data_IF_988254761746
#
_entry.id   IF_988254761746
#
_cell.length_a   1.000
_cell.length_b   1.000
_cell.length_c   1.000
_cell.angle_alpha   90.00
_cell.angle_beta   90.00
_cell.angle_gamma   90.00
#
_symmetry.space_group_name_H-M   'P 1'
#
loop_
_entity.id
_entity.type
_entity.pdbx_description
1 polymer ?
#
# COMPACT_ATOMS: atom_id res chain seq x y z
N UNK A 1 -24.30 42.22 -37.99
CA UNK A 1 -23.25 41.04 -37.15
C UNK A 1 -22.39 39.80 -37.72
N UNK A 2 -23.04 39.45 -38.94
CA UNK A 2 -22.60 37.77 -39.44
C UNK A 2 -21.14 38.27 -39.90
N UNK A 3 -20.60 39.49 -40.53
CA UNK A 3 -19.28 38.84 -40.89
C UNK A 3 -18.04 38.78 -39.62
N UNK A 4 -18.29 39.06 -38.41
CA UNK A 4 -17.03 39.04 -37.39
C UNK A 4 -17.52 37.64 -37.57
N UNK A 5 -19.00 36.76 -36.99
CA UNK A 5 -18.62 35.42 -37.22
C UNK A 5 -18.31 34.52 -38.09
N UNK A 6 -18.10 35.05 -39.44
CA UNK A 6 -17.44 34.30 -40.71
C UNK A 6 -15.76 34.25 -40.17
N UNK A 7 -15.56 35.77 -39.70
CA UNK A 7 -13.76 35.70 -39.47
C UNK A 7 -13.61 34.72 -38.00
N UNK A 8 -14.59 34.34 -37.31
CA UNK A 8 -14.55 33.97 -35.63
C UNK A 8 -14.42 32.17 -36.72
N UNK A 9 -14.98 32.29 -37.89
CA UNK A 9 -15.46 30.54 -38.07
C UNK A 9 -14.19 30.14 -38.75
N UNK A 10 -13.37 30.98 -40.03
CA UNK A 10 -12.12 30.79 -40.56
C UNK A 10 -10.96 30.73 -39.37
N UNK A 11 -11.13 31.72 -38.49
CA UNK A 11 -9.76 31.56 -37.68
C UNK A 11 -9.99 30.33 -36.39
N UNK A 12 -11.10 29.92 -36.35
CA UNK A 12 -11.24 28.42 -35.55
C UNK A 12 -10.28 27.49 -36.29
N UNK A 13 -10.91 27.19 -37.15
CA UNK A 13 -10.77 26.33 -38.67
C UNK A 13 -9.30 26.25 -38.64
N UNK A 14 -8.64 27.38 -39.13
CA UNK A 14 -7.05 27.93 -38.94
C UNK A 14 -6.53 27.21 -37.87
N UNK A 15 -6.84 27.13 -36.86
CA UNK A 15 -6.21 27.40 -35.50
C UNK A 15 -6.43 25.21 -35.26
N UNK A 16 -7.50 24.69 -35.43
CA UNK A 16 -7.92 23.24 -35.64
C UNK A 16 -6.94 22.67 -36.31
N UNK A 17 -6.70 22.76 -37.59
CA UNK A 17 -5.61 22.26 -38.32
C UNK A 17 -4.22 23.04 -38.01
N UNK A 18 -3.65 23.87 -37.87
CA UNK A 18 -2.51 24.41 -37.61
C UNK A 18 -1.67 23.69 -36.24
N UNK A 19 -3.16 23.52 -35.66
CA UNK A 19 -2.63 23.04 -33.99
C UNK A 19 -2.33 21.29 -34.41
N UNK A 20 -2.80 20.76 -34.85
CA UNK A 20 -2.08 19.12 -35.29
C UNK A 20 -1.07 19.46 -35.69
N UNK A 21 -0.44 20.26 -36.60
CA UNK A 21 0.61 20.47 -37.27
C UNK A 21 1.99 21.31 -36.34
N UNK A 22 1.39 22.04 -35.41
CA UNK A 22 2.27 22.47 -34.65
C UNK A 22 3.22 21.82 -33.62
N UNK A 23 2.19 20.64 -32.84
CA UNK A 23 2.34 19.92 -31.92
C UNK A 23 2.88 19.02 -32.73
N UNK A 24 3.22 18.02 -33.87
CA UNK A 24 3.97 17.31 -34.58
C UNK A 24 5.26 17.77 -34.80
N UNK A 25 5.39 19.21 -35.00
CA UNK A 25 6.47 19.91 -35.37
C UNK A 25 7.36 19.91 -33.96
N UNK A 26 6.56 20.33 -33.06
CA UNK A 26 7.18 20.48 -31.76
C UNK A 26 7.89 18.79 -31.01
N UNK A 27 7.88 18.16 -31.91
CA UNK A 27 7.67 16.57 -31.12
C UNK A 27 7.06 16.02 -29.92
N UNK A 28 5.81 17.11 -29.06
CA UNK A 28 5.40 16.74 -27.82
C UNK A 28 4.55 15.44 -27.93
N UNK A 29 3.92 15.00 -29.18
CA UNK A 29 3.55 13.72 -29.45
C UNK A 29 4.43 12.77 -28.83
N UNK A 30 4.24 11.41 -28.05
CA UNK A 30 5.07 10.64 -27.62
C UNK A 30 4.52 9.10 -28.85
N UNK A 31 5.39 8.73 -29.14
CA UNK A 31 5.50 7.51 -29.97
C UNK A 31 4.70 6.92 -29.66
N UNK A 32 3.40 6.32 -30.52
CA UNK A 32 2.62 5.05 -29.90
C UNK A 32 3.48 2.95 -30.20
N UNK A 33 3.97 2.96 -29.16
CA UNK A 33 4.59 1.82 -29.34
C UNK A 33 3.84 0.50 -29.67
N UNK A 34 4.07 -0.38 -30.56
CA UNK A 34 3.32 -1.90 -30.78
C UNK A 34 3.24 -2.61 -29.72
N UNK A 35 2.20 -2.64 -28.93
CA UNK A 35 2.23 -4.13 -28.18
C UNK A 35 2.94 -5.47 -28.71
N UNK A 36 3.77 -5.88 -28.27
CA UNK A 36 4.07 -6.96 -28.74
C UNK A 36 3.68 -8.26 -27.65
N UNK A 37 2.93 -9.15 -28.21
CA UNK A 37 1.95 -9.93 -27.20
C UNK A 37 3.05 -11.38 -26.97
N UNK A 38 3.60 -11.70 -26.36
CA UNK A 38 4.22 -12.89 -26.29
C UNK A 38 3.70 -13.66 -25.10
N UNK A 39 3.00 -14.47 -25.45
CA UNK A 39 2.40 -15.87 -25.13
C UNK A 39 2.86 -16.53 -23.95
N UNK A 40 2.15 -17.08 -23.43
CA UNK A 40 2.73 -18.47 -21.84
C UNK A 40 2.95 -19.60 -23.22
N UNK A 41 3.66 -19.95 -22.32
CA UNK A 41 3.44 -21.79 -21.92
C UNK A 41 3.57 -22.26 -20.37
N UNK A 42 2.27 -22.65 -20.01
CA UNK A 42 2.38 -23.98 -18.79
C UNK A 42 2.52 -25.03 -19.96
N UNK A 43 2.64 -26.67 -19.23
CA UNK A 43 2.10 -27.02 -18.47
C UNK A 43 3.26 -27.64 -17.56
N UNK A 44 3.25 -28.86 -16.81
CA UNK A 44 2.14 -29.77 -16.29
C UNK A 44 2.23 -30.40 -14.38
N UNK A 45 1.25 -29.84 -13.70
CA UNK A 45 0.50 -31.57 -13.54
C UNK A 45 1.84 -32.63 -13.09
N UNK A 46 1.38 -33.26 -11.51
CA UNK A 46 1.47 -34.41 -11.13
C UNK A 46 0.68 -34.75 -10.24
N UNK A 47 0.28 -35.69 -9.69
CA UNK A 47 -1.07 -36.00 -9.52
C UNK A 47 -0.43 -37.09 -7.72
N UNK A 48 -0.80 -36.70 -6.91
CA UNK A 48 -0.77 -37.72 -5.46
C UNK A 48 -1.63 -37.29 -3.97
N UNK A 49 -2.62 -38.08 -3.89
CA UNK A 49 -3.35 -38.44 -2.79
C UNK A 49 -3.73 -39.80 -2.92
N UNK A 50 -4.50 -40.54 -2.12
CA UNK A 50 -4.34 -40.53 -0.68
C UNK A 50 -4.31 -41.14 -0.02
N UNK A 51 -4.06 -41.11 1.78
CA UNK A 51 -4.64 -42.11 2.61
C UNK A 51 -4.52 -41.13 3.90
N UNK A 52 -4.89 -41.42 5.46
CA UNK A 52 -6.01 -41.79 5.75
C UNK A 52 -5.95 -42.19 7.40
N UNK A 53 -7.02 -41.49 7.97
CA UNK A 53 -7.14 -42.00 9.19
C UNK A 53 -6.92 -40.62 10.29
N UNK A 54 -8.41 -40.39 11.21
CA UNK A 54 -8.94 -40.91 12.01
C UNK A 54 -8.71 -40.84 13.29
N UNK A 55 -9.84 -40.10 14.04
CA UNK A 55 -9.76 -40.07 15.86
C UNK A 55 -8.91 -39.02 16.93
N UNK A 56 -9.12 -38.44 17.85
CA UNK A 56 -10.58 -37.99 18.17
C UNK A 56 -10.36 -36.98 18.88
N UNK A 57 -10.84 -36.90 19.64
CA UNK A 57 -11.52 -35.75 20.77
C UNK A 57 -10.96 -35.47 21.90
N UNK A 58 -10.61 -34.66 22.23
CA UNK A 58 -11.06 -33.83 24.02
C UNK A 58 -11.07 -32.31 23.79
N UNK A 59 -12.42 -32.15 24.75
CA UNK A 59 -13.02 -30.97 25.40
C UNK A 59 -12.11 -30.07 25.97
N UNK A 60 -12.37 -28.64 25.99
CA UNK A 60 -12.70 -27.65 26.98
C UNK A 60 -12.30 -27.90 28.49
N UNK A 61 -11.70 -26.37 28.92
CA UNK A 61 -12.29 -25.96 29.91
C UNK A 61 -11.81 -24.26 30.21
N UNK A 62 -13.02 -23.73 30.71
CA UNK A 62 -12.93 -22.41 30.43
C UNK A 62 -12.35 -22.14 32.40
N UNK A 63 -11.75 -21.06 32.46
CA UNK A 63 -11.60 -20.16 33.28
C UNK A 63 -10.93 -18.92 33.70
N UNK A 64 -11.59 -17.94 33.40
CA UNK A 64 -11.70 -16.33 33.93
C UNK A 64 -12.41 -15.78 35.08
N UNK A 65 -12.03 -14.87 36.04
CA UNK A 65 -11.57 -13.82 35.83
C UNK A 65 -10.74 -13.14 37.62
N UNK A 66 -9.45 -12.40 37.24
CA UNK A 66 -9.63 -11.70 38.41
C UNK A 66 -8.45 -10.40 37.77
N UNK A 67 -9.42 -9.42 38.62
CA UNK A 67 -8.53 -7.81 37.95
C UNK A 67 -7.14 -7.41 38.55
N UNK A 68 -6.65 -6.58 38.14
CA UNK A 68 -6.01 -5.27 38.51
C UNK A 68 -5.36 -4.35 37.89
N UNK A 69 -5.43 -2.66 38.06
CA UNK A 69 -4.84 -1.61 37.83
C UNK A 69 -3.74 -1.43 37.44
N UNK A 70 -2.77 -0.85 36.75
CA UNK A 70 -1.89 0.56 36.42
C UNK A 70 -1.54 0.60 35.53
N UNK A 71 -1.54 1.63 34.77
CA UNK A 71 -0.63 2.01 33.38
C UNK A 71 0.79 2.24 33.42
N UNK A 72 1.86 2.06 32.96
CA UNK A 72 2.67 1.61 32.25
C UNK A 72 3.06 1.39 30.82
N UNK A 73 3.96 1.98 30.09
CA UNK A 73 3.94 1.95 28.26
C UNK A 73 3.89 0.44 28.47
N UNK A 74 2.96 -0.14 26.92
CA UNK A 74 3.51 -1.07 26.07
C UNK A 74 3.98 -1.18 25.82
N UNK A 75 5.07 -2.52 26.06
CA UNK A 75 5.84 -3.37 25.31
C UNK A 75 5.16 -4.50 24.50
N UNK A 76 6.00 -4.51 22.88
CA UNK A 76 5.19 -5.11 21.98
C UNK A 76 4.78 -6.40 22.11
N UNK A 77 3.63 -6.88 23.06
CA UNK A 77 2.93 -8.24 23.01
C UNK A 77 2.90 -8.95 21.70
N UNK A 78 3.08 -9.65 21.56
CA UNK A 78 2.56 -10.73 20.77
C UNK A 78 0.90 -10.96 20.95
N UNK A 79 0.22 -10.21 20.22
CA UNK A 79 -1.48 -10.28 20.46
C UNK A 79 -1.65 -11.42 19.12
N UNK A 80 -1.82 -12.41 19.31
CA UNK A 80 -2.48 -13.86 18.40
C UNK A 80 -4.01 -13.49 18.46
N UNK A 81 -4.40 -12.45 18.04
CA UNK A 81 -5.90 -12.11 18.56
C UNK A 81 -6.60 -11.17 17.11
N UNK A 82 -7.28 -11.12 16.79
CA UNK A 82 -8.42 -9.98 15.76
C UNK A 82 -7.57 -8.80 16.07
N UNK A 83 -7.28 -7.92 15.66
CA UNK A 83 -6.97 -6.07 15.93
C UNK A 83 -8.62 -5.82 16.47
N UNK A 84 -8.61 -5.37 17.94
CA UNK A 84 -10.34 -4.90 18.00
C UNK A 84 -10.24 -3.08 17.74
N UNK A 85 -9.35 -2.34 17.45
CA UNK A 85 -9.09 -1.39 17.32
C UNK A 85 -8.03 -0.54 15.99
N UNK A 86 -8.89 0.42 15.04
CA UNK A 86 -7.82 0.81 14.15
C UNK A 86 -7.27 1.87 14.81
N UNK A 87 -5.98 1.83 14.59
CA UNK A 87 -4.54 2.15 15.34
C UNK A 87 -3.60 3.12 13.84
N UNK A 88 -2.74 4.18 14.01
CA UNK A 88 -1.80 4.49 13.60
C UNK A 88 -0.88 4.63 13.85
N UNK A 89 0.20 3.63 12.78
CA UNK A 89 1.57 3.27 13.27
C UNK A 89 2.88 4.01 12.77
N UNK A 90 4.17 4.49 13.73
CA UNK A 90 4.73 5.91 12.80
C UNK A 90 6.30 4.69 13.10
N UNK A 91 6.89 5.10 11.88
CA UNK A 91 8.21 4.64 11.41
C UNK A 91 8.77 6.21 11.83
N UNK A 92 10.12 6.48 12.22
CA UNK A 92 10.64 7.87 12.14
C UNK A 92 12.50 7.07 11.87
N UNK A 93 12.96 8.14 11.03
CA UNK A 93 14.84 8.00 10.55
C UNK A 93 15.13 9.00 10.17
N UNK A 94 16.18 9.21 9.90
CA UNK A 94 17.35 10.26 10.16
C UNK A 94 16.35 10.86 8.69
N UNK A 95 16.11 10.29 7.52
CA UNK A 95 15.78 10.98 6.35
C UNK A 95 14.31 11.18 6.03
N UNK A 96 13.22 10.65 7.20
CA UNK A 96 11.85 10.46 6.95
C UNK A 96 11.27 9.99 8.03
N UNK A 97 9.90 10.77 7.87
CA UNK A 97 9.01 9.61 9.02
C UNK A 97 7.62 9.64 8.15
N UNK A 98 7.31 7.90 8.66
CA UNK A 98 6.53 7.63 7.54
C UNK A 98 4.72 6.77 8.90
N UNK A 99 3.55 6.84 8.45
CA UNK A 99 2.93 6.80 8.93
C UNK A 99 1.87 5.63 8.58
N UNK A 100 1.48 4.65 9.16
CA UNK A 100 0.72 3.99 8.84
C UNK A 100 -0.81 3.60 9.13
N UNK A 101 -1.78 3.33 8.68
CA UNK A 101 -3.13 2.76 9.59
C UNK A 101 -2.96 0.90 9.60
N UNK A 102 -3.13 0.65 10.36
CA UNK A 102 -3.09 -1.12 10.44
C UNK A 102 -4.87 -1.23 9.91
N UNK A 103 -5.61 -0.21 9.40
CA UNK A 103 -6.71 -0.70 8.39
C UNK A 103 -6.14 -1.14 7.02
N UNK A 104 -6.26 -2.05 6.80
CA UNK A 104 -5.85 -2.21 5.54
C UNK A 104 -4.18 -2.12 5.05
N UNK A 105 -3.55 -2.31 6.18
CA UNK A 105 -2.20 -2.08 6.42
C UNK A 105 -1.29 -1.16 5.25
N UNK A 106 -1.77 -0.12 5.24
CA UNK A 106 -1.48 0.97 4.13
C UNK A 106 -0.72 2.51 4.78
N UNK A 107 -0.30 2.76 3.64
CA UNK A 107 0.70 4.35 4.13
C UNK A 107 -0.54 5.26 4.42
N UNK A 108 -0.50 6.00 5.14
CA UNK A 108 -1.32 7.29 5.40
C UNK A 108 -0.16 8.57 4.98
N UNK A 109 0.92 8.56 5.54
CA UNK A 109 1.92 9.63 5.53
C UNK A 109 3.51 9.09 5.70
N UNK A 110 4.24 10.58 4.22
CA UNK A 110 5.25 10.06 4.21
C UNK A 110 6.49 11.04 3.70
N UNK A 111 6.86 11.44 4.84
CA UNK A 111 7.62 13.09 5.00
C UNK A 111 8.96 12.94 4.61
N UNK A 112 9.17 13.52 4.27
CA UNK A 112 10.97 13.95 3.68
C UNK A 112 11.50 14.93 4.45
N UNK A 113 12.08 13.97 5.11
CA UNK A 113 12.39 15.37 6.57
C UNK A 113 13.98 16.56 5.72
N UNK A 114 14.89 15.67 4.82
CA UNK A 114 15.97 16.51 3.85
C UNK A 114 15.19 17.28 2.57
N UNK A 115 13.85 17.36 2.70
CA UNK A 115 13.33 18.10 1.23
C UNK A 115 12.28 18.86 1.81
N UNK A 116 12.22 20.24 1.32
CA UNK A 116 11.58 21.43 1.69
C UNK A 116 10.40 21.69 0.92
N UNK A 117 8.84 21.81 1.38
CA UNK A 117 7.97 22.46 -0.11
C UNK A 117 8.03 23.58 0.13
N UNK A 118 8.79 24.69 1.02
CA UNK A 118 8.84 26.36 0.62
C UNK A 118 10.70 26.87 0.58
N UNK A 119 11.09 27.87 0.40
CA UNK A 119 12.71 27.81 -0.03
C UNK A 119 12.75 29.03 1.63
N UNK A 120 11.83 29.26 2.55
CA UNK A 120 12.03 29.83 3.74
C UNK A 120 12.64 28.82 4.71
N UNK A 121 13.56 28.99 5.52
CA UNK A 121 13.81 28.90 6.61
C UNK A 121 13.14 28.13 8.07
N UNK A 122 12.28 27.68 7.60
CA UNK A 122 11.30 27.04 8.91
C UNK A 122 10.42 25.97 7.56
N UNK A 123 10.89 25.79 6.28
CA UNK A 123 10.12 24.63 5.76
C UNK A 123 9.45 23.68 5.88
N UNK A 124 8.15 23.27 5.83
CA UNK A 124 7.76 22.11 5.94
C UNK A 124 8.31 21.39 5.19
N UNK A 125 8.47 19.39 5.60
CA UNK A 125 8.88 18.26 5.05
C UNK A 125 8.33 18.43 3.87
N UNK A 126 8.63 18.04 2.55
CA UNK A 126 8.21 17.61 1.59
C UNK A 126 7.26 16.08 1.92
N UNK A 127 5.89 16.13 1.82
CA UNK A 127 5.04 14.63 1.87
C UNK A 127 4.59 14.42 1.01
N UNK A 128 4.75 13.29 0.43
CA UNK A 128 4.44 12.35 -0.90
C UNK A 128 3.20 11.48 -0.70
N UNK A 129 2.68 11.51 0.63
CA UNK A 129 1.38 11.23 0.04
C UNK A 129 0.42 12.18 0.78
N UNK A 130 -0.87 12.68 -0.22
CA UNK A 130 -1.34 13.80 -0.38
C UNK A 130 -3.05 12.57 -0.06
N UNK A 131 -3.57 13.55 0.50
CA UNK A 131 -5.36 13.29 1.07
C UNK A 131 -5.94 13.75 0.45
N UNK A 132 -7.00 12.59 0.13
CA UNK A 132 -8.41 13.25 -0.88
C UNK A 132 -8.37 12.45 -1.73
N UNK A 133 -7.41 11.31 -1.49
CA UNK A 133 -7.78 10.05 -3.15
C UNK A 133 -8.86 9.60 -2.92
N UNK A 134 -9.70 9.17 -4.61
CA UNK A 134 -10.92 8.73 -3.87
C UNK A 134 -10.45 7.13 -4.54
N UNK A 135 -9.00 6.75 -4.70
CA UNK A 135 -8.37 5.72 -4.63
C UNK A 135 -7.87 4.91 -3.48
N UNK A 136 -7.58 3.69 -3.61
CA UNK A 136 -6.88 2.72 -2.80
C UNK A 136 -5.49 3.46 -2.15
N UNK A 137 -5.18 3.62 -1.35
CA UNK A 137 -4.12 4.32 -0.98
C UNK A 137 -2.74 3.57 -1.04
N UNK A 138 -1.35 3.80 -0.71
CA UNK A 138 -0.30 3.77 -1.22
C UNK A 138 -0.05 2.22 -0.31
N UNK A 139 0.50 1.28 -0.88
CA UNK A 139 0.52 -0.42 -0.42
C UNK A 139 -0.48 -1.35 -0.05
N UNK A 140 -1.85 -0.82 -0.77
CA UNK A 140 -2.75 -1.17 -0.36
C UNK A 140 -2.77 -2.52 -1.70
N UNK A 141 -3.23 -3.97 -0.97
CA UNK A 141 -3.21 -5.11 -1.86
C UNK A 141 -4.50 -5.26 -2.39
N UNK A 142 -3.86 -5.41 -4.15
CA UNK A 142 -5.18 -5.72 -5.09
C UNK A 142 -5.03 -6.73 -5.75
N UNK A 143 -6.10 -7.66 -5.22
CA UNK A 143 -6.44 -8.71 -5.85
C UNK A 143 -7.27 -9.04 -7.30
N UNK A 144 -6.98 -10.00 -8.40
CA UNK A 144 -8.27 -10.37 -9.13
C UNK A 144 -9.54 -10.29 -8.76
N UNK A 145 -10.06 -10.38 -7.53
CA UNK A 145 -11.63 -10.25 -6.85
C UNK A 145 -11.35 -9.13 -6.08
N UNK A 146 -12.82 -8.51 -6.59
CA UNK A 146 -13.04 -7.24 -5.85
C UNK A 146 -13.52 -7.26 -4.61
N UNK A 147 -14.29 -8.46 -4.59
CA UNK A 147 -14.49 -8.84 -3.07
C UNK A 147 -13.49 -9.24 -2.44
N UNK A 148 -12.37 -9.16 -2.32
CA UNK A 148 -11.68 -10.19 -1.44
C UNK A 148 -10.89 -8.87 -1.48
N UNK A 149 -10.54 -7.72 -2.57
CA UNK A 149 -9.62 -6.69 -2.25
C UNK A 149 -9.87 -5.64 -1.28
N UNK A 150 -11.27 -5.61 -1.41
CA UNK A 150 -12.48 -4.55 -0.55
C UNK A 150 -12.63 -4.92 0.80
N UNK A 151 -12.65 -6.56 1.15
CA UNK A 151 -12.51 -6.82 2.65
C UNK A 151 -10.69 -7.24 3.18
N UNK A 152 -9.71 -7.35 2.12
CA UNK A 152 -8.28 -7.30 2.83
C UNK A 152 -7.98 -5.20 3.09
N UNK A 153 -8.93 -4.61 2.48
CA UNK A 153 -8.15 -2.94 2.13
C UNK A 153 -9.30 -2.93 3.24
N UNK A 154 -10.40 -3.38 4.34
CA UNK A 154 -11.02 -2.82 5.38
C UNK A 154 -10.82 -3.50 6.46
N UNK A 155 -10.31 -4.41 6.45
CA UNK A 155 -9.88 -5.55 7.47
C UNK A 155 -8.60 -4.72 8.33
N UNK A 156 -8.82 -5.00 10.05
CA UNK A 156 -8.32 -4.56 11.15
C UNK A 156 -6.62 -5.57 10.97
N UNK A 157 -5.75 -4.99 10.72
CA UNK A 157 -4.46 -6.26 10.91
C UNK A 157 -3.80 -5.77 12.03
N UNK A 158 -3.42 -6.90 12.80
CA UNK A 158 -2.35 -6.91 13.83
C UNK A 158 -1.18 -6.19 13.35
N UNK A 159 -0.42 -5.50 14.33
CA UNK A 159 0.91 -4.61 13.95
C UNK A 159 1.70 -5.41 14.93
N UNK A 160 2.75 -5.82 14.83
CA UNK A 160 3.96 -5.72 15.64
C UNK A 160 5.18 -5.09 14.93
N UNK A 161 5.54 -4.18 15.70
CA UNK A 161 7.00 -3.45 15.44
C UNK A 161 7.85 -3.47 16.79
N UNK A 162 8.98 -4.05 15.86
CA UNK A 162 10.45 -3.83 16.78
C UNK A 162 10.70 -2.19 17.47
N UNK A 163 10.72 -1.17 16.62
CA UNK A 163 10.65 0.16 16.61
C UNK A 163 10.45 1.36 16.04
N UNK A 164 10.41 2.31 16.61
CA UNK A 164 9.51 3.48 15.95
C UNK A 164 10.43 4.26 15.50
N UNK A 165 11.84 4.45 16.05
CA UNK A 165 12.59 5.18 15.75
C UNK A 165 14.26 4.46 15.72
N UNK A 166 14.77 4.58 14.20
CA UNK A 166 15.89 4.32 13.95
C UNK A 166 16.82 4.82 13.98
N UNK A 167 17.96 5.08 14.66
CA UNK A 167 19.30 6.04 14.31
C UNK A 167 20.80 4.83 14.29
N UNK A 168 21.21 5.54 14.47
CA UNK A 168 22.92 5.26 14.41
C UNK A 168 23.26 3.69 15.41
N UNK A 169 22.44 3.34 16.40
CA UNK A 169 22.77 2.89 17.28
C UNK A 169 21.97 1.11 16.63
N UNK A 170 20.40 1.85 15.96
CA UNK A 170 19.55 1.02 16.14
C UNK A 170 19.36 1.34 14.52
N UNK A 171 20.10 0.82 13.66
CA UNK A 171 19.85 1.05 12.40
C UNK A 171 18.97 0.42 11.28
N UNK A 172 17.95 -0.76 11.53
CA UNK A 172 17.59 -1.14 10.93
C UNK A 172 16.22 -1.73 11.73
N UNK A 173 14.80 -1.52 11.84
CA UNK A 173 13.99 -1.99 12.04
C UNK A 173 12.49 -2.57 10.87
N UNK A 174 11.82 -3.21 11.98
CA UNK A 174 10.90 -4.28 11.48
C UNK A 174 9.17 -3.57 11.72
N UNK A 175 8.55 -3.43 10.70
CA UNK A 175 7.11 -3.50 10.78
C UNK A 175 5.98 -4.34 10.25
N UNK A 176 5.46 -5.27 10.65
CA UNK A 176 4.69 -6.45 10.75
C UNK A 176 2.91 -6.24 10.78
N UNK A 177 2.18 -6.30 9.48
CA UNK A 177 1.18 -6.37 10.05
C UNK A 177 0.56 -8.08 9.27
N UNK A 178 -0.26 -8.40 10.18
CA UNK A 178 -0.85 -9.54 9.91
C UNK A 178 -2.36 -9.49 9.98
N UNK A 179 -3.09 -9.96 9.06
CA UNK A 179 -4.11 -10.46 8.81
C UNK A 179 -4.76 -12.06 8.83
N UNK A 180 -5.56 -12.57 9.84
CA UNK A 180 -6.03 -14.05 9.64
C UNK A 180 -7.52 -14.29 9.84
N UNK A 181 -8.29 -14.73 8.95
CA UNK A 181 -9.45 -15.13 8.68
C UNK A 181 -10.00 -16.78 8.52
N UNK A 182 -10.09 -16.91 9.60
CA UNK A 182 -10.64 -18.46 10.04
C UNK A 182 -12.05 -19.18 9.22
N UNK A 183 -12.47 -18.15 9.07
CA UNK A 183 -13.89 -18.47 8.51
C UNK A 183 -13.40 -18.48 6.59
N UNK A 184 -12.96 -17.16 5.98
CA UNK A 184 -12.54 -18.06 4.96
C UNK A 184 -11.29 -18.56 4.55
N UNK A 185 -10.47 -19.03 5.75
CA UNK A 185 -8.73 -19.43 5.66
C UNK A 185 -8.21 -18.72 5.16
N UNK A 186 -8.35 -17.32 5.17
CA UNK A 186 -7.19 -16.42 4.37
C UNK A 186 -5.86 -16.30 5.83
N UNK A 187 -4.77 -15.92 5.36
CA UNK A 187 -3.53 -15.41 5.84
C UNK A 187 -2.96 -14.44 4.86
N UNK A 188 -2.64 -13.41 5.50
CA UNK A 188 -1.69 -12.24 5.08
C UNK A 188 -0.89 -11.60 5.74
N UNK A 189 0.18 -11.55 5.41
CA UNK A 189 1.33 -11.01 6.24
C UNK A 189 2.05 -10.24 5.82
N UNK A 190 2.44 -8.79 6.14
CA UNK A 190 3.23 -7.54 5.16
C UNK A 190 3.85 -7.33 6.32
N UNK A 191 5.33 -7.63 5.53
CA UNK A 191 6.40 -7.36 6.48
C UNK A 191 7.73 -6.12 5.41
N UNK A 192 7.61 -4.82 6.19
CA UNK A 192 8.11 -3.56 6.34
C UNK A 192 9.57 -3.65 6.59
N UNK A 193 10.62 -3.43 6.16
CA UNK A 193 12.42 -3.86 6.77
C UNK A 193 12.92 -1.82 6.66
N UNK A 194 13.00 -1.25 7.27
CA UNK A 194 13.77 0.04 7.13
C UNK A 194 14.63 0.11 7.62
N UNK A 195 15.65 0.92 6.80
CA UNK A 195 16.97 0.95 7.47
C UNK A 195 17.40 2.92 7.79
N UNK A 196 18.10 3.24 8.93
CA UNK A 196 18.19 4.75 8.88
C UNK A 196 18.38 5.52 8.26
N UNK A 197 19.65 5.51 7.52
CA UNK A 197 20.05 6.00 6.36
C UNK A 197 19.80 5.96 4.83
N UNK A 198 18.87 5.32 4.49
CA UNK A 198 18.32 5.01 3.04
C UNK A 198 16.53 5.27 3.07
N UNK A 199 16.30 5.37 1.93
CA UNK A 199 15.12 5.77 1.12
C UNK A 199 14.17 4.80 0.94
N UNK A 200 15.14 3.85 0.88
CA UNK A 200 14.84 2.40 0.14
C UNK A 200 14.41 1.61 1.70
N UNK A 201 12.81 1.23 1.28
CA UNK A 201 12.05 -0.18 2.47
C UNK A 201 11.87 -0.71 1.44
N UNK A 202 12.43 -2.38 2.40
CA UNK A 202 12.05 -3.82 1.51
C UNK A 202 10.33 -4.09 2.19
N UNK A 203 10.01 -4.63 0.88
CA UNK A 203 8.62 -5.36 1.50
C UNK A 203 8.19 -6.74 1.05
N UNK A 204 8.39 -7.40 2.21
CA UNK A 204 7.95 -8.50 1.59
C UNK A 204 6.25 -9.17 2.32
N UNK A 205 6.08 -10.13 1.06
CA UNK A 205 4.25 -10.20 1.41
C UNK A 205 4.22 -11.59 1.46
N UNK A 206 3.49 -12.22 1.96
CA UNK A 206 2.88 -13.80 2.30
C UNK A 206 1.62 -14.22 2.25
N UNK A 207 1.33 -14.82 1.52
CA UNK A 207 -0.77 -14.67 1.33
C UNK A 207 -0.44 -16.60 1.65
N UNK A 208 -1.91 -17.00 2.23
CA UNK A 208 -2.30 -18.25 1.84
C UNK A 208 -3.52 -18.06 2.06
N UNK A 209 -4.57 -19.20 1.17
CA UNK A 209 -5.85 -18.80 1.07
C UNK A 209 -6.00 -18.34 -0.10
N UNK A 210 -5.56 -17.38 -0.67
CA UNK A 210 -6.08 -16.75 -1.76
C UNK A 210 -6.16 -17.00 -3.04
N UNK A 211 -6.88 -17.18 -3.74
CA UNK A 211 -7.03 -18.35 -5.18
C UNK A 211 -6.82 -17.43 -6.27
N UNK A 212 -6.80 -16.20 -6.20
CA UNK A 212 -6.08 -15.15 -7.49
C UNK A 212 -4.67 -14.98 -6.70
N UNK A 213 -3.85 -14.20 -7.69
CA UNK A 213 -2.75 -13.21 -7.61
C UNK A 213 -2.69 -11.61 -7.05
N UNK A 214 -2.10 -11.68 -6.04
CA UNK A 214 -2.10 -10.28 -5.35
C UNK A 214 -1.06 -9.14 -5.69
N UNK A 215 -1.29 -8.28 -5.85
CA UNK A 215 -0.52 -7.05 -6.66
C UNK A 215 -0.51 -6.24 -5.11
N UNK A 216 0.29 -5.45 -4.72
CA UNK A 216 0.89 -3.94 -4.01
C UNK A 216 0.86 -2.76 -4.73
N UNK A 217 -0.47 -1.98 -4.62
CA UNK A 217 -0.34 -0.84 -5.15
C UNK A 217 -0.26 0.18 -4.33
N UNK A 218 0.78 1.26 -5.07
CA UNK A 218 1.26 2.63 -4.57
C UNK A 218 0.14 3.64 -5.00
N UNK A 219 -1.39 3.22 -5.00
CA UNK A 219 -2.32 4.40 -5.50
C UNK A 219 -1.87 5.42 -6.20
N UNK A 220 -3.05 6.44 -6.37
CA UNK A 220 -2.60 7.45 -7.13
C UNK A 220 -2.11 8.62 -6.45
N UNK A 221 -2.29 8.48 -5.20
CA UNK A 221 -1.98 9.52 -4.20
C UNK A 221 -0.38 9.58 -3.37
N UNK A 222 0.63 8.89 -4.02
CA UNK A 222 1.71 8.90 -4.01
C UNK A 222 2.69 9.24 -4.83
N UNK A 223 3.51 10.40 -4.44
CA UNK A 223 4.17 11.45 -5.20
C UNK A 223 3.98 12.41 -5.05
N UNK A 224 5.28 13.47 -5.72
CA UNK A 224 5.59 14.94 -6.38
C UNK A 224 4.14 15.12 -6.77
N UNK A 225 3.50 16.42 -6.83
CA UNK A 225 2.54 16.70 -7.80
C UNK A 225 3.14 18.16 -8.05
#
# INVERSE_FOLDING_TARGET
>A
MEKRVIVFLIVSLAVIIGYDYLLKGMGLLPPSEPVQVATNPSPAAETGKPAGGAGDSAKAASADPVSSVNGAPASPGNATGAASEEQTVEVDTELFRAKFSNRGAVLKSWELKRYSAAVEQSSTPVQLVYSGGRFKGPLSLVTGDQAVTSDLGSALYQVTQDLSHLDSAHPVGHLTFRYHDTQKNVDVEKELTFHHGSYVVDIAIRTQGLTTPVDVTLGTNFGIV
#
